data_IF_263876837467
#
_entry.id   IF_263876837467
#
_cell.length_a   1.000
_cell.length_b   1.000
_cell.length_c   1.000
_cell.angle_alpha   90.00
_cell.angle_beta   90.00
_cell.angle_gamma   90.00
#
_symmetry.space_group_name_H-M   'P 1'
#
loop_
_entity.id
_entity.type
_entity.pdbx_description
1 polymer ?
#
# COMPACT_ATOMS: atom_id res chain seq x y z
N UNK A 1 -0.52 -13.14 -16.38
CA UNK A 1 -0.24 -12.32 -15.44
C UNK A 1 1.09 -11.88 -15.69
N UNK A 2 1.19 -10.99 -16.52
CA UNK A 2 2.52 -10.11 -16.80
C UNK A 2 3.78 -10.10 -15.30
N UNK A 3 4.96 -9.92 -15.52
CA UNK A 3 5.81 -10.36 -13.97
C UNK A 3 5.61 -8.93 -13.63
N UNK A 4 5.37 -7.96 -14.21
CA UNK A 4 5.50 -6.57 -14.13
C UNK A 4 4.40 -6.14 -13.11
N UNK A 5 3.32 -6.70 -13.40
CA UNK A 5 2.20 -6.55 -12.59
C UNK A 5 2.46 -7.01 -11.27
N UNK A 6 2.76 -7.97 -11.44
CA UNK A 6 2.92 -9.28 -10.22
C UNK A 6 3.89 -8.33 -8.96
N UNK A 7 5.31 -7.92 -9.52
CA UNK A 7 6.16 -6.71 -8.66
C UNK A 7 5.55 -5.04 -8.27
N UNK A 8 4.64 -4.76 -8.98
CA UNK A 8 4.05 -3.81 -8.84
C UNK A 8 3.03 -4.23 -7.65
N UNK A 9 2.28 -4.93 -7.78
CA UNK A 9 1.32 -4.94 -7.06
C UNK A 9 1.92 -5.51 -5.49
N UNK A 10 3.04 -6.15 -5.53
CA UNK A 10 4.17 -6.12 -4.54
C UNK A 10 4.65 -4.99 -3.70
N UNK A 11 4.76 -4.09 -4.90
CA UNK A 11 5.48 -2.97 -4.15
C UNK A 11 4.75 -1.90 -3.70
N UNK A 12 3.54 -1.91 -4.27
CA UNK A 12 2.08 -1.23 -3.48
C UNK A 12 1.88 -1.86 -2.51
N UNK A 13 1.93 -3.27 -1.72
CA UNK A 13 1.32 -4.14 -0.90
C UNK A 13 2.42 -3.25 -0.24
N UNK A 14 3.65 -3.46 -0.29
CA UNK A 14 4.69 -3.32 0.53
C UNK A 14 4.61 -1.76 1.07
N UNK A 15 4.21 -0.85 -0.09
CA UNK A 15 4.32 0.22 0.47
C UNK A 15 3.34 0.65 1.52
N UNK A 16 1.65 0.31 1.45
CA UNK A 16 0.84 0.12 2.03
C UNK A 16 1.06 -0.31 3.84
N UNK A 17 1.54 -2.02 3.57
CA UNK A 17 1.99 -2.23 5.07
C UNK A 17 2.99 -1.33 5.78
N UNK A 18 3.94 -0.25 5.02
CA UNK A 18 4.82 0.63 5.40
C UNK A 18 4.40 1.17 5.83
N UNK A 19 3.66 1.87 5.09
CA UNK A 19 2.93 3.16 5.46
C UNK A 19 2.21 2.92 6.71
N UNK A 20 1.41 1.99 7.06
CA UNK A 20 0.47 1.47 8.10
C UNK A 20 1.64 1.93 9.37
N UNK A 21 2.36 1.59 9.28
CA UNK A 21 2.78 1.30 10.87
C UNK A 21 3.79 3.16 11.27
N UNK A 22 3.98 3.75 9.97
CA UNK A 22 4.38 5.13 10.10
C UNK A 22 3.06 5.71 9.76
N UNK A 23 3.63 7.50 10.40
CA UNK A 23 2.79 8.74 10.47
C UNK A 23 1.95 8.86 8.96
N UNK A 24 3.14 8.56 7.71
CA UNK A 24 2.92 8.55 6.42
C UNK A 24 1.76 7.69 6.37
N UNK A 25 0.97 7.09 7.28
CA UNK A 25 0.08 5.86 6.50
C UNK A 25 -1.42 6.92 6.17
N UNK A 26 -1.61 8.63 6.61
CA UNK A 26 -3.05 8.63 6.20
C UNK A 26 -2.40 9.70 4.53
N UNK A 27 -1.41 10.16 4.68
CA UNK A 27 -1.25 10.62 3.04
C UNK A 27 -1.27 9.14 1.78
N UNK A 28 -0.37 8.09 2.45
CA UNK A 28 -0.32 6.98 1.41
C UNK A 28 -1.99 6.36 1.39
N UNK A 29 -2.56 6.41 2.61
CA UNK A 29 -4.55 6.25 2.45
C UNK A 29 -4.83 6.84 1.40
N UNK A 30 -4.62 8.41 1.45
CA UNK A 30 -5.49 8.98 0.67
C UNK A 30 -5.15 8.59 -0.82
N UNK A 31 -3.74 8.76 -1.35
CA UNK A 31 -2.88 8.66 -2.80
C UNK A 31 -3.44 6.78 -3.28
N UNK A 32 -4.07 6.05 -2.35
CA UNK A 32 -4.48 4.61 -2.53
C UNK A 32 -5.70 4.77 -2.83
N UNK A 33 -6.67 5.56 -1.99
CA UNK A 33 -8.22 6.12 -2.44
C UNK A 33 -8.14 6.75 -3.89
N UNK A 34 -7.11 7.02 -3.96
CA UNK A 34 -6.95 8.27 -5.65
C UNK A 34 -7.29 7.30 -6.54
N UNK A 35 -6.60 5.74 -6.61
CA UNK A 35 -6.58 5.39 -7.49
C UNK A 35 -8.18 4.51 -7.84
N UNK A 36 -8.91 4.83 -7.28
CA UNK A 36 -10.42 4.24 -7.35
C UNK A 36 -10.90 5.62 -8.49
N UNK A 37 -11.25 4.83 -9.26
CA UNK A 37 -12.31 6.20 -10.30
C UNK A 37 -14.12 7.00 -9.36
N UNK A 38 -13.87 7.99 -9.92
CA UNK A 38 -15.42 8.57 -9.15
C UNK A 38 -16.39 7.90 -9.27
N UNK A 39 -16.81 7.03 -9.96
CA UNK A 39 -17.75 5.67 -10.80
C UNK A 39 -17.88 4.41 -9.48
N UNK A 40 -16.54 4.19 -8.60
CA UNK A 40 -16.35 3.41 -7.58
C UNK A 40 -16.23 3.69 -6.17
N UNK A 41 -16.87 4.54 -6.25
CA UNK A 41 -17.43 4.77 -4.77
C UNK A 41 -17.34 3.76 -3.90
N UNK A 42 -17.99 2.73 -3.75
CA UNK A 42 -18.29 1.72 -3.11
C UNK A 42 -17.28 0.38 -3.17
N UNK A 43 -16.78 0.96 -4.05
CA UNK A 43 -15.22 -0.20 -3.88
C UNK A 43 -14.16 0.80 -3.32
N UNK A 44 -14.18 1.71 -2.86
CA UNK A 44 -13.15 3.21 -2.77
C UNK A 44 -13.54 2.78 -1.20
N UNK A 45 -14.85 3.19 -0.66
CA UNK A 45 -15.33 3.07 0.49
C UNK A 45 -15.23 1.65 1.53
N UNK A 46 -14.90 0.53 0.71
CA UNK A 46 -14.98 -1.28 1.31
C UNK A 46 -13.42 -1.13 1.33
N UNK A 47 -12.65 -0.87 0.49
CA UNK A 47 -11.14 -0.51 0.25
C UNK A 47 -10.48 0.08 1.24
N UNK A 48 -11.52 1.71 1.96
CA UNK A 48 -10.68 2.35 2.65
C UNK A 48 -11.29 1.62 4.25
N UNK A 49 -11.95 1.32 4.50
CA UNK A 49 -12.19 0.24 5.87
C UNK A 49 -11.48 -0.52 6.11
N UNK A 50 -11.35 -1.62 5.29
CA UNK A 50 -10.27 -2.78 4.77
C UNK A 50 -8.79 -2.67 5.18
N UNK A 51 -8.59 -0.91 4.70
CA UNK A 51 -6.88 -0.51 4.86
C UNK A 51 -6.81 0.39 6.71
N UNK A 52 -7.62 0.98 6.53
CA UNK A 52 -8.24 1.31 8.64
C UNK A 52 -8.27 0.26 9.25
N UNK A 53 -9.13 -0.49 8.89
CA UNK A 53 -8.85 -1.91 10.09
C UNK A 53 -7.43 -2.14 10.00
N UNK A 54 -6.76 -2.66 8.86
CA UNK A 54 -5.54 -2.99 8.96
C UNK A 54 -4.60 -2.56 9.59
N UNK A 55 -4.99 -1.32 9.42
CA UNK A 55 -3.41 -0.07 10.16
C UNK A 55 -3.96 0.05 11.80
N UNK A 56 -5.00 -0.29 12.57
CA UNK A 56 -5.59 -0.34 13.54
C UNK A 56 -4.81 -1.69 14.51
N UNK A 57 -5.26 -2.94 12.90
CA UNK A 57 -4.62 -3.85 13.95
C UNK A 57 -2.68 -4.21 13.91
N UNK A 58 -2.29 -3.91 12.39
CA UNK A 58 -0.70 -3.33 13.51
C UNK A 58 -0.64 -2.23 14.24
N UNK A 59 -1.34 -1.06 14.19
CA UNK A 59 -0.47 -0.74 15.52
C UNK A 59 -0.92 -1.12 16.60
N UNK A 60 -1.72 -1.73 16.74
CA UNK A 60 -2.63 -2.83 18.21
C UNK A 60 -1.77 -4.26 18.46
N UNK A 61 -1.12 -4.52 17.61
CA UNK A 61 -0.48 -5.87 17.19
C UNK A 61 0.46 -5.67 18.21
N UNK A 62 0.63 -6.94 19.37
CA UNK A 62 2.04 -7.05 20.17
C UNK A 62 3.27 -7.10 19.25
N UNK A 63 3.15 -7.42 17.98
CA UNK A 63 3.98 -7.96 17.10
C UNK A 63 3.78 -7.45 15.51
N UNK A 64 4.16 -6.11 15.59
CA UNK A 64 3.64 -5.55 13.91
C UNK A 64 4.46 -5.86 12.93
N UNK A 65 4.95 -6.53 12.90
CA UNK A 65 5.86 -7.48 12.01
C UNK A 65 5.15 -8.38 11.63
N UNK A 66 4.96 -9.06 12.39
CA UNK A 66 4.25 -10.47 11.50
C UNK A 66 2.80 -10.34 11.46
N UNK A 67 2.09 -8.89 11.61
CA UNK A 67 1.01 -8.71 11.53
C UNK A 67 1.21 -8.24 9.77
N UNK A 68 2.51 -7.28 9.57
CA UNK A 68 2.54 -6.62 8.00
C UNK A 68 3.17 -7.56 7.31
N UNK A 69 3.53 -8.69 7.95
CA UNK A 69 4.18 -9.85 6.25
C UNK A 69 3.00 -10.77 6.14
N UNK A 70 1.68 -10.82 6.96
CA UNK A 70 0.36 -11.21 6.57
C UNK A 70 -0.08 -10.56 6.26
N UNK A 71 -0.69 -8.76 5.97
CA UNK A 71 -1.25 -8.17 5.15
C UNK A 71 -0.52 -7.69 4.55
N UNK A 72 0.77 -7.39 3.85
CA UNK A 72 1.74 -7.93 2.70
C UNK A 72 1.04 -8.89 1.40
N UNK A 73 1.06 -9.99 1.84
CA UNK A 73 0.56 -10.90 1.10
C UNK A 73 -0.68 -11.01 0.57
N UNK A 74 -1.35 -10.90 1.39
CA UNK A 74 -2.76 -10.47 0.86
C UNK A 74 -3.29 -8.91 0.06
N UNK A 75 -2.56 -8.01 0.79
CA UNK A 75 -2.62 -6.93 -0.10
C UNK A 75 -2.00 -7.38 -1.35
N UNK A 76 -0.58 -7.88 -1.94
CA UNK A 76 -0.22 -7.99 -3.26
C UNK A 76 -1.14 -8.95 -4.14
N UNK A 77 -2.10 -9.66 -3.75
CA UNK A 77 -2.92 -10.51 -4.42
C UNK A 77 -4.28 -9.84 -4.49
N UNK A 78 -4.88 -8.90 -3.75
CA UNK A 78 -5.53 -7.73 -4.01
C UNK A 78 -5.32 -7.07 -4.64
N UNK A 79 -4.35 -6.28 -4.84
CA UNK A 79 -3.97 -5.43 -6.02
C UNK A 79 -3.18 -5.69 -7.40
N UNK A 80 -3.10 -6.81 -7.27
CA UNK A 80 -2.82 -7.86 -8.47
C UNK A 80 -4.11 -7.97 -8.90
N UNK A 81 -5.26 -8.15 -8.10
CA UNK A 81 -6.49 -8.39 -8.62
C UNK A 81 -7.27 -7.44 -9.24
N UNK A 82 -6.92 -6.64 -8.63
CA UNK A 82 -7.57 -5.42 -9.19
C UNK A 82 -6.95 -4.30 -10.35
N UNK A 83 -5.34 -4.65 -10.70
CA UNK A 83 -4.55 -4.26 -11.43
C UNK A 83 -5.45 -5.24 -13.05
N UNK A 84 -5.62 -6.41 -12.64
CA UNK A 84 -6.46 -7.32 -13.79
C UNK A 84 -7.41 -6.48 -13.89
N UNK A 85 -8.48 -6.58 -13.43
CA UNK A 85 -9.42 -5.38 -13.27
C UNK A 85 -9.78 -3.98 -13.76
N UNK A 86 -8.69 -3.51 -13.64
CA UNK A 86 -8.51 -1.95 -14.18
C UNK A 86 -7.32 -1.73 -14.19
N UNK A 87 -6.77 -2.05 -15.46
CA UNK A 87 -5.41 -1.30 -15.68
C UNK A 87 -4.83 -0.11 -15.80
N UNK A 88 -6.33 0.82 -15.62
CA UNK A 88 -5.80 2.03 -15.42
C UNK A 88 -5.01 2.26 -14.38
N UNK A 89 -5.26 2.18 -13.40
CA UNK A 89 -4.68 2.16 -11.90
C UNK A 89 -3.05 1.90 -11.89
N UNK A 90 -2.44 1.37 -12.60
CA UNK A 90 -0.70 0.69 -12.51
C UNK A 90 -0.05 2.16 -12.30
N UNK A 91 -0.36 3.23 -13.07
CA UNK A 91 0.17 3.81 -13.53
C UNK A 91 0.28 5.28 -11.82
N UNK A 92 -0.41 5.30 -11.32
CA UNK A 92 -0.83 5.73 -10.09
C UNK A 92 -0.61 5.03 -8.68
N UNK A 93 -0.62 3.66 -8.91
CA UNK A 93 0.13 2.72 -8.12
C UNK A 93 1.68 2.63 -8.13
N UNK A 94 2.20 2.53 -9.01
CA UNK A 94 3.85 2.71 -9.21
C UNK A 94 3.82 3.97 -8.69
N UNK A 95 3.69 5.28 -9.04
CA UNK A 95 3.51 6.50 -8.24
C UNK A 95 3.65 6.25 -6.69
N UNK A 96 2.83 5.60 -6.20
CA UNK A 96 2.47 5.32 -4.42
C UNK A 96 3.58 4.49 -4.03
N UNK A 97 3.74 3.03 -4.87
CA UNK A 97 5.64 2.46 -4.03
C UNK A 97 6.89 3.26 -4.33
N UNK A 98 6.80 4.18 -5.76
CA UNK A 98 7.81 4.77 -5.43
C UNK A 98 8.31 5.70 -4.43
N UNK A 99 7.18 6.39 -4.47
CA UNK A 99 6.73 7.91 -3.08
C UNK A 99 7.30 6.76 -1.82
N UNK A 100 7.08 5.85 -1.14
CA UNK A 100 6.92 5.28 -0.36
C UNK A 100 8.64 4.83 -0.62
N UNK A 101 8.74 4.01 -1.11
CA UNK A 101 10.30 3.38 -1.30
C UNK A 101 11.10 4.69 -1.48
N UNK A 102 10.79 5.63 -2.08
CA UNK A 102 11.71 6.82 -2.15
C UNK A 102 12.04 7.50 -0.50
N UNK A 103 10.82 8.10 0.15
CA UNK A 103 10.49 7.89 1.50
C UNK A 103 11.14 7.40 2.52
N UNK A 104 11.81 5.65 2.58
CA UNK A 104 11.93 4.78 3.28
C UNK A 104 13.63 5.25 2.59
N UNK A 105 13.78 4.90 1.50
CA UNK A 105 15.02 5.83 1.30
C UNK A 105 16.21 6.26 2.06
N UNK A 106 15.30 7.78 1.95
CA UNK A 106 15.52 8.86 2.70
C UNK A 106 15.59 9.00 4.59
N UNK A 107 14.76 8.29 4.72
CA UNK A 107 14.70 7.77 6.18
C UNK A 107 16.14 7.10 6.72
N UNK A 108 16.46 6.15 6.10
CA UNK A 108 17.88 5.03 5.88
C UNK A 108 18.89 6.15 5.77
N UNK A 109 19.56 7.12 4.61
CA UNK A 109 20.16 7.98 4.23
C UNK A 109 20.48 8.71 5.27
N UNK A 110 19.77 9.43 6.16
CA UNK A 110 19.69 10.25 7.30
C UNK A 110 20.35 9.59 8.93
N UNK A 111 19.64 8.15 9.06
CA UNK A 111 20.07 7.58 10.00
C UNK A 111 21.29 6.58 10.08
N UNK A 112 22.19 6.42 8.63
CA UNK A 112 23.46 5.83 8.18
C UNK A 112 24.93 7.12 8.16
N UNK A 113 24.18 8.38 9.06
CA UNK A 113 25.30 9.11 8.70
C UNK A 113 25.58 10.31 10.37
N UNK A 114 24.90 9.28 11.28
CA UNK A 114 25.26 10.04 12.62
C UNK A 114 25.96 8.88 13.09
#
# INVERSE_FOLDING_TARGET
MTEELTLLAEAGAAALVTAMATDLWQGTREAALGLFHRSERGQRCAFEDRLDRNAALVRAAASPDTVRRALFGFWAQELAALLRQTPSCREPLAQLAGRVSAALTADQVETAFE
#
